data_IF_715640455794
#
_entry.id   IF_715640455794
#
_cell.length_a   1.000
_cell.length_b   1.000
_cell.length_c   1.000
_cell.angle_alpha   90.00
_cell.angle_beta   90.00
_cell.angle_gamma   90.00
#
_symmetry.space_group_name_H-M   'P 1'
#
loop_
_entity.id
_entity.type
_entity.pdbx_description
1 polymer ?
#
# COMPACT_ATOMS: atom_id res chain seq x y z
N UNK A 1 -28.14 22.78 12.03
CA UNK A 1 -27.37 21.26 10.87
C UNK A 1 -25.97 21.43 11.69
N UNK A 2 -25.79 20.27 12.90
CA UNK A 2 -24.49 20.06 13.39
C UNK A 2 -23.76 19.88 12.48
N UNK A 3 -22.62 20.95 12.21
CA UNK A 3 -21.27 20.77 11.86
C UNK A 3 -20.39 19.60 11.90
N UNK A 4 -20.51 18.49 10.79
CA UNK A 4 -19.87 17.50 10.69
C UNK A 4 -18.48 17.59 10.97
N UNK A 5 -17.70 17.29 11.93
CA UNK A 5 -16.39 17.84 12.54
C UNK A 5 -15.28 16.77 11.30
N UNK A 6 -14.52 17.29 10.78
CA UNK A 6 -13.77 16.92 9.50
C UNK A 6 -13.00 15.44 9.92
N UNK A 7 -13.12 15.82 11.46
CA UNK A 7 -12.66 14.06 12.17
C UNK A 7 -13.73 12.95 11.73
N UNK A 8 -14.87 13.15 11.93
CA UNK A 8 -16.26 12.45 11.95
C UNK A 8 -16.34 12.56 10.70
N UNK A 9 -16.16 12.51 9.24
CA UNK A 9 -16.08 12.49 7.99
C UNK A 9 -15.62 11.57 7.77
N UNK A 10 -14.06 12.17 8.09
CA UNK A 10 -13.03 10.82 7.70
C UNK A 10 -13.06 9.46 8.31
N UNK A 11 -13.85 9.36 9.55
CA UNK A 11 -13.92 8.07 10.04
C UNK A 11 -14.99 7.51 9.52
N UNK A 12 -16.04 8.41 9.05
CA UNK A 12 -17.48 7.40 8.65
C UNK A 12 -16.74 7.14 7.25
N UNK A 13 -16.21 7.59 6.38
CA UNK A 13 -15.73 7.24 4.99
C UNK A 13 -14.75 5.87 5.19
N UNK A 14 -13.78 5.67 6.20
CA UNK A 14 -12.94 5.17 6.25
C UNK A 14 -13.66 3.65 7.20
N UNK A 15 -14.77 3.69 7.83
CA UNK A 15 -15.62 2.61 8.57
C UNK A 15 -16.40 2.26 7.24
N UNK A 16 -17.20 2.82 6.37
CA UNK A 16 -18.13 2.94 4.87
C UNK A 16 -17.25 2.16 4.52
N UNK A 17 -15.86 2.29 3.70
CA UNK A 17 -15.11 1.63 3.08
C UNK A 17 -14.52 -0.19 3.45
N UNK A 18 -14.10 -0.02 4.86
CA UNK A 18 -13.64 -1.01 5.71
C UNK A 18 -15.44 -1.85 5.27
N UNK A 19 -16.02 -1.62 5.95
CA UNK A 19 -17.49 -2.04 5.61
C UNK A 19 -18.24 -3.12 4.38
N UNK A 20 -18.09 -2.05 3.65
CA UNK A 20 -17.76 -2.63 1.82
C UNK A 20 -16.72 -4.15 1.77
N UNK A 21 -15.56 -3.74 1.89
CA UNK A 21 -14.78 -4.75 1.79
C UNK A 21 -15.07 -6.39 2.52
N UNK A 22 -15.46 -5.79 3.76
CA UNK A 22 -16.01 -7.14 4.33
C UNK A 22 -17.04 -8.20 3.87
N UNK A 23 -17.73 -7.08 3.10
CA UNK A 23 -18.94 -7.37 1.97
C UNK A 23 -18.61 -8.12 0.69
N UNK A 24 -16.80 -7.71 0.13
CA UNK A 24 -16.81 -7.75 -1.11
C UNK A 24 -14.93 -8.55 -0.42
N UNK A 25 -15.08 -9.40 0.15
CA UNK A 25 -14.13 -9.95 0.78
C UNK A 25 -12.92 -10.44 -0.29
N UNK A 26 -13.08 -11.49 -1.51
CA UNK A 26 -12.67 -11.61 -2.58
C UNK A 26 -11.73 -10.79 -3.38
N UNK A 27 -11.89 -8.96 -2.92
CA UNK A 27 -10.72 -8.25 -3.16
C UNK A 27 -9.50 -8.24 -2.36
N UNK A 28 -10.04 -8.18 -1.08
CA UNK A 28 -8.82 -8.61 -0.29
C UNK A 28 -8.26 -9.32 0.01
N UNK A 29 -9.04 -10.25 -0.17
CA UNK A 29 -8.34 -11.77 0.07
C UNK A 29 -7.22 -12.49 -1.39
N UNK A 30 -7.91 -11.81 -2.75
CA UNK A 30 -6.86 -11.95 -4.32
C UNK A 30 -5.81 -11.00 -3.54
N UNK A 31 -5.68 -9.83 -3.31
CA UNK A 31 -3.99 -9.48 -2.31
C UNK A 31 -3.47 -10.47 -1.65
N UNK A 32 -4.04 -10.26 -0.64
CA UNK A 32 -3.57 -11.57 0.02
C UNK A 32 -3.02 -12.51 -0.35
N UNK A 33 -3.45 -13.51 -1.39
CA UNK A 33 -3.18 -14.82 -1.93
C UNK A 33 -2.12 -14.68 -2.63
N UNK A 34 -2.21 -13.62 -3.26
CA UNK A 34 -1.11 -13.28 -4.45
C UNK A 34 0.04 -13.10 -3.57
N UNK A 35 0.28 -12.17 -2.57
CA UNK A 35 1.60 -11.45 -1.82
C UNK A 35 1.65 -13.97 -0.96
N UNK A 36 1.15 -14.53 -0.82
CA UNK A 36 1.29 -15.63 -0.33
C UNK A 36 2.21 -16.47 -1.17
N UNK A 37 1.24 -16.62 -2.51
CA UNK A 37 2.09 -17.35 -4.04
C UNK A 37 2.86 -16.88 -3.76
N UNK A 38 3.43 -15.62 -4.55
CA UNK A 38 4.77 -15.04 -4.88
C UNK A 38 5.42 -15.47 -3.94
N UNK A 39 5.37 -15.25 -2.39
CA UNK A 39 6.57 -15.28 -1.53
C UNK A 39 6.72 -16.70 -1.61
N UNK A 40 5.75 -17.81 -1.45
CA UNK A 40 6.01 -18.90 -1.21
C UNK A 40 6.90 -19.80 -2.41
N UNK A 41 6.38 -19.29 -3.49
CA UNK A 41 6.81 -19.77 -4.95
C UNK A 41 8.70 -19.87 -4.88
N UNK A 42 8.94 -19.01 -4.13
CA UNK A 42 10.75 -19.09 -4.03
C UNK A 42 11.48 -20.13 -3.57
N UNK A 43 10.90 -20.33 -1.90
CA UNK A 43 11.71 -21.32 -1.38
C UNK A 43 11.14 -22.60 -2.34
N UNK A 44 9.97 -22.54 -2.94
CA UNK A 44 9.69 -24.07 -3.62
C UNK A 44 10.58 -24.19 -5.00
N UNK A 45 11.33 -23.03 -5.75
CA UNK A 45 11.59 -23.11 -6.70
C UNK A 45 13.23 -23.25 -6.53
N UNK A 46 13.75 -22.41 -5.64
CA UNK A 46 15.34 -22.41 -5.29
C UNK A 46 15.62 -23.77 -4.41
N UNK A 47 14.77 -24.08 -3.84
CA UNK A 47 15.25 -25.54 -3.03
C UNK A 47 15.64 -24.93 -1.74
N UNK A 48 16.09 -25.72 -0.92
CA UNK A 48 16.33 -26.13 0.18
C UNK A 48 17.77 -25.09 0.94
N UNK A 49 18.19 -24.32 -0.27
CA UNK A 49 19.80 -24.05 0.56
C UNK A 49 19.21 -22.99 1.48
N UNK A 50 19.22 -23.27 2.65
CA UNK A 50 18.96 -21.63 3.29
C UNK A 50 19.44 -20.73 3.40
N UNK A 51 21.07 -20.18 3.02
CA UNK A 51 22.16 -19.22 3.13
C UNK A 51 21.20 -18.09 1.77
N UNK A 52 21.11 -18.88 0.68
CA UNK A 52 20.70 -18.37 -0.67
C UNK A 52 18.83 -17.79 -0.06
N UNK A 53 18.25 -18.42 0.72
CA UNK A 53 17.04 -18.04 0.95
C UNK A 53 16.80 -16.90 1.68
N UNK A 54 17.82 -17.18 2.61
CA UNK A 54 18.20 -16.10 3.69
C UNK A 54 18.39 -14.94 3.55
N UNK A 55 18.86 -14.42 2.15
CA UNK A 55 19.69 -13.56 1.22
C UNK A 55 18.66 -12.60 0.96
N UNK A 56 17.81 -13.84 0.10
CA UNK A 56 17.02 -13.07 -1.09
C UNK A 56 15.86 -12.41 -0.23
N UNK A 57 15.56 -13.10 1.01
CA UNK A 57 14.10 -12.92 1.70
C UNK A 57 13.67 -11.12 1.75
N UNK A 58 14.43 -10.58 2.24
CA UNK A 58 14.23 -9.20 1.54
C UNK A 58 13.63 -8.26 1.04
N UNK A 59 14.43 -8.76 -0.42
CA UNK A 59 14.12 -8.05 -1.38
C UNK A 59 12.71 -9.10 -2.00
N UNK A 60 12.74 -9.99 -2.01
CA UNK A 60 11.70 -10.95 -2.22
C UNK A 60 10.16 -10.70 -1.79
N UNK A 61 10.01 -10.80 0.08
CA UNK A 61 8.53 -9.82 0.64
C UNK A 61 8.77 -8.17 0.32
N UNK A 62 9.55 -7.46 -0.07
CA UNK A 62 9.27 -6.48 -0.57
C UNK A 62 9.04 -6.47 -1.95
N UNK A 63 9.11 -6.80 -2.81
CA UNK A 63 9.01 -6.90 -4.21
C UNK A 63 7.33 -7.70 -4.32
N UNK A 64 6.95 -8.98 -3.52
CA UNK A 64 5.86 -9.20 -3.45
C UNK A 64 4.46 -8.41 -3.03
N UNK A 65 5.34 -7.79 -1.74
CA UNK A 65 4.15 -6.50 -1.12
C UNK A 65 4.01 -5.07 -2.14
N UNK A 66 4.93 -4.93 -2.38
CA UNK A 66 4.70 -3.71 -3.85
C UNK A 66 3.91 -4.33 -5.02
N UNK A 67 3.89 -5.27 -4.95
CA UNK A 67 3.05 -5.69 -6.54
C UNK A 67 1.81 -6.12 -6.05
N UNK A 68 1.67 -6.94 -4.56
CA UNK A 68 0.12 -6.83 -4.14
C UNK A 68 -0.43 -5.98 -3.83
N UNK A 69 0.09 -4.28 -3.24
CA UNK A 69 -0.22 -3.61 -3.59
C UNK A 69 -0.96 -2.65 -4.91
N UNK A 70 -0.17 -2.99 -5.79
CA UNK A 70 -0.52 -2.42 -7.03
C UNK A 70 -1.38 -3.09 -7.90
N UNK A 71 -1.74 -4.76 -7.24
CA UNK A 71 -3.20 -5.19 -7.76
C UNK A 71 -4.14 -4.69 -6.84
N UNK A 72 -4.42 -3.73 -5.84
CA UNK A 72 -5.54 -3.89 -5.18
C UNK A 72 -5.98 -1.91 -5.81
N UNK A 73 -4.93 -1.10 -6.12
CA UNK A 73 -5.04 0.57 -6.80
C UNK A 73 -6.25 0.59 -7.38
N UNK A 74 -6.24 -0.26 -8.77
CA UNK A 74 -7.12 0.11 -9.54
C UNK A 74 -9.00 0.21 -9.01
N UNK A 75 -9.04 -0.50 -7.81
CA UNK A 75 -10.11 -0.48 -7.49
C UNK A 75 -10.30 0.60 -6.46
N UNK A 76 -9.63 1.35 -5.73
CA UNK A 76 -9.77 2.55 -4.61
C UNK A 76 -10.59 3.52 -5.19
N UNK A 77 -10.98 3.88 -6.37
CA UNK A 77 -11.75 5.03 -7.06
C UNK A 77 -12.91 4.38 -7.56
N UNK A 78 -12.47 2.87 -8.36
CA UNK A 78 -13.51 2.78 -9.49
C UNK A 78 -14.79 2.56 -9.19
N UNK A 79 -14.97 1.78 -8.14
CA UNK A 79 -16.39 1.11 -7.92
C UNK A 79 -17.36 2.83 -7.26
N UNK A 80 -16.69 3.79 -6.04
CA UNK A 80 -17.54 5.11 -6.36
C UNK A 80 -17.71 6.17 -7.53
N UNK A 81 -16.69 5.70 -8.97
CA UNK A 81 -17.07 6.67 -10.07
C UNK A 81 -17.94 6.26 -10.57
N UNK A 82 -17.95 3.99 -10.68
CA UNK A 82 -19.04 3.85 -11.53
C UNK A 82 -20.40 4.31 -10.95
N UNK A 83 -20.65 4.22 -9.56
CA UNK A 83 -21.98 4.51 -9.17
C UNK A 83 -22.60 5.98 -8.89
N UNK A 84 -21.24 7.14 -8.96
CA UNK A 84 -21.98 8.24 -8.76
C UNK A 84 -21.45 8.74 -7.64
N UNK A 85 -20.76 7.72 -6.53
CA UNK A 85 -20.48 8.31 -4.86
C UNK A 85 -19.44 9.33 -5.09
N UNK A 86 -18.60 9.43 -6.17
CA UNK A 86 -16.78 10.11 -5.94
C UNK A 86 -17.98 11.74 -6.77
N UNK A 87 -18.27 11.78 -7.03
CA UNK A 87 -18.78 13.01 -7.94
C UNK A 87 -19.85 13.60 -6.77
N UNK A 88 -20.84 13.16 -6.46
CA UNK A 88 -21.64 13.25 -4.58
C UNK A 88 -20.45 13.73 -3.54
N UNK A 89 -19.33 13.25 -3.55
CA UNK A 89 -18.04 13.71 -2.92
C UNK A 89 -17.65 14.64 -3.03
N UNK A 90 -17.18 15.14 -4.09
CA UNK A 90 -16.71 16.39 -4.78
C UNK A 90 -17.78 17.09 -4.60
N UNK A 91 -18.64 17.37 -4.76
CA UNK A 91 -19.76 18.12 -3.95
C UNK A 91 -20.44 18.55 -2.99
N UNK A 92 -19.80 17.78 -1.79
CA UNK A 92 -20.18 17.27 -0.56
C UNK A 92 -19.88 19.00 0.15
N UNK A 93 -20.22 19.52 1.45
CA UNK A 93 -19.77 20.39 2.35
C UNK A 93 -18.58 19.97 2.95
N UNK A 94 -17.80 18.64 2.43
CA UNK A 94 -16.55 18.40 3.17
C UNK A 94 -15.53 18.67 2.32
N UNK A 95 -14.65 19.11 2.83
CA UNK A 95 -13.96 19.05 1.51
C UNK A 95 -13.19 17.83 1.25
N UNK A 96 -13.00 17.71 -0.32
CA UNK A 96 -12.69 16.14 -0.84
C UNK A 96 -11.65 15.87 -0.62
N UNK A 97 -10.52 16.29 -0.10
CA UNK A 97 -9.16 16.11 0.22
C UNK A 97 -9.49 15.56 1.33
N UNK A 98 -10.28 15.49 2.16
CA UNK A 98 -10.37 14.74 3.86
C UNK A 98 -10.98 13.80 3.80
N UNK A 99 -12.09 13.52 2.73
CA UNK A 99 -12.92 12.03 1.84
C UNK A 99 -11.64 11.39 1.25
N UNK A 100 -10.96 11.80 -0.18
CA UNK A 100 -9.88 11.08 0.19
C UNK A 100 -8.94 10.32 0.81
N UNK A 101 -8.36 11.17 1.95
CA UNK A 101 -7.53 10.91 2.73
C UNK A 101 -8.09 9.49 3.73
N UNK A 102 -9.66 9.51 4.08
CA UNK A 102 -9.75 8.46 4.64
C UNK A 102 -10.22 7.10 3.64
N UNK A 103 -10.31 7.01 2.35
CA UNK A 103 -10.14 6.10 1.39
C UNK A 103 -8.86 5.69 1.15
N UNK A 104 -7.59 6.89 1.40
CA UNK A 104 -6.73 5.84 1.10
C UNK A 104 -5.64 5.06 2.50
N UNK A 105 -6.25 5.82 3.66
CA UNK A 105 -6.27 4.93 4.82
C UNK A 105 -7.05 3.98 4.93
N UNK A 106 -8.37 3.68 4.54
CA UNK A 106 -8.95 2.25 4.58
C UNK A 106 -8.34 1.59 3.19
N UNK A 107 -7.87 1.95 2.35
CA UNK A 107 -6.99 1.12 1.27
C UNK A 107 -5.71 0.52 1.88
N UNK A 108 -5.42 1.53 2.71
CA UNK A 108 -3.98 0.84 3.62
C UNK A 108 -4.21 -0.46 4.55
N UNK A 109 -5.35 0.11 5.34
CA UNK A 109 -5.59 -1.03 6.36
C UNK A 109 -6.13 -2.46 5.72
N UNK A 110 -6.69 -2.79 4.61
CA UNK A 110 -7.22 -3.35 3.53
C UNK A 110 -6.06 -4.09 2.95
N UNK A 111 -5.31 -3.89 2.41
CA UNK A 111 -4.23 -3.75 1.82
C UNK A 111 -2.52 -3.56 2.34
N UNK A 112 -2.12 -2.78 2.47
CA UNK A 112 -0.54 -2.96 3.22
C UNK A 112 -0.56 -2.92 4.65
N UNK A 113 -1.56 -3.23 5.26
CA UNK A 113 -1.27 -3.23 7.07
C UNK A 113 -1.52 -4.47 7.15
N UNK A 114 -2.36 -5.82 6.38
CA UNK A 114 -2.26 -7.07 6.63
C UNK A 114 -1.36 -7.65 5.70
N UNK A 115 -0.51 -7.31 4.56
CA UNK A 115 0.87 -7.70 4.48
C UNK A 115 1.90 -7.47 5.51
N UNK A 116 1.82 -6.34 6.10
CA UNK A 116 2.73 -6.16 6.78
C UNK A 116 2.61 -7.30 7.81
N UNK A 117 1.67 -7.88 8.70
CA UNK A 117 0.84 -8.70 9.64
C UNK A 117 1.16 -10.21 8.79
N UNK A 118 1.19 -10.49 7.62
CA UNK A 118 1.64 -11.96 7.24
C UNK A 118 3.16 -11.99 7.16
N UNK A 119 3.53 -10.76 6.43
CA UNK A 119 5.74 -10.89 6.42
C UNK A 119 6.27 -11.73 7.13
N UNK A 120 5.70 -11.72 8.74
CA UNK A 120 7.01 -12.39 9.62
C UNK A 120 6.21 -13.89 9.05
N UNK A 121 5.20 -14.89 9.03
CA UNK A 121 4.80 -15.82 8.88
C UNK A 121 5.55 -16.37 8.00
N UNK A 122 5.62 -15.45 6.61
CA UNK A 122 6.30 -16.10 5.23
C UNK A 122 7.36 -15.56 5.34
N UNK A 123 8.15 -14.79 6.13
CA UNK A 123 9.72 -14.66 6.64
C UNK A 123 10.23 -15.62 7.46
N UNK A 124 9.68 -16.52 8.13
CA UNK A 124 10.05 -18.17 8.66
C UNK A 124 10.43 -19.18 7.80
N UNK A 125 9.89 -18.97 6.40
CA UNK A 125 9.61 -19.69 4.99
C UNK A 125 11.36 -19.54 4.67
N UNK A 126 12.02 -18.40 5.15
CA UNK A 126 13.37 -18.07 4.46
C UNK A 126 14.50 -18.04 5.50
N UNK A 127 14.14 -18.60 6.46
CA UNK A 127 14.58 -18.87 7.80
C UNK A 127 15.45 -17.54 8.36
N UNK A 128 14.45 -16.46 8.37
CA UNK A 128 14.85 -15.00 8.96
C UNK A 128 14.67 -15.57 10.39
N UNK A 129 15.69 -14.75 11.00
CA UNK A 129 15.82 -14.74 12.01
C UNK A 129 14.23 -13.65 13.25
N UNK A 130 13.95 -13.63 13.97
CA UNK A 130 13.15 -13.39 14.85
C UNK A 130 13.46 -11.54 15.07
N UNK A 131 14.78 -11.32 15.04
CA UNK A 131 14.99 -9.22 15.24
C UNK A 131 14.89 -8.66 13.92
N UNK A 132 15.15 -9.61 12.68
CA UNK A 132 15.35 -9.30 11.91
C UNK A 132 13.49 -9.32 10.87
N UNK A 133 12.75 -10.36 11.48
CA UNK A 133 11.40 -10.44 11.35
C UNK A 133 10.76 -9.11 11.53
N UNK A 134 11.39 -8.65 12.82
CA UNK A 134 11.18 -7.06 13.61
C UNK A 134 11.28 -6.36 12.63
N UNK A 135 12.39 -6.13 12.37
CA UNK A 135 12.53 -4.99 11.21
C UNK A 135 11.87 -4.88 9.97
N UNK A 136 11.75 -6.34 9.24
CA UNK A 136 10.69 -6.33 8.47
C UNK A 136 9.12 -5.23 8.72
N UNK A 137 8.75 -6.26 9.48
CA UNK A 137 7.47 -5.58 9.72
C UNK A 137 7.39 -4.29 10.37
N UNK A 138 7.92 -3.72 10.50
CA UNK A 138 8.52 -2.09 10.62
C UNK A 138 8.77 -1.50 9.51
N UNK A 139 9.72 -2.08 8.80
CA UNK A 139 9.75 -1.59 7.14
C UNK A 139 8.47 -1.09 6.67
N UNK A 140 8.10 -2.31 6.86
CA UNK A 140 6.36 -2.70 5.67
C UNK A 140 5.11 -1.97 6.37
N UNK A 141 5.07 -1.58 7.74
CA UNK A 141 4.16 -0.67 8.50
C UNK A 141 4.46 0.71 7.57
N UNK A 142 5.78 1.27 7.65
CA UNK A 142 6.30 2.58 7.43
C UNK A 142 6.29 2.69 5.72
N UNK A 143 6.39 1.61 4.89
CA UNK A 143 6.63 1.83 3.81
C UNK A 143 5.16 1.79 2.92
N UNK A 144 4.44 0.43 3.49
CA UNK A 144 2.97 0.32 2.82
C UNK A 144 1.83 1.54 2.52
N UNK A 145 2.21 2.06 3.60
CA UNK A 145 1.54 3.53 3.47
C UNK A 145 1.65 4.46 2.69
N UNK A 146 3.34 4.18 2.54
CA UNK A 146 3.98 5.01 1.01
C UNK A 146 3.24 4.77 0.22
N UNK A 147 2.99 3.09 0.00
CA UNK A 147 2.90 2.90 -1.64
C UNK A 147 1.54 3.18 -2.03
N UNK A 148 0.40 3.23 -0.60
CA UNK A 148 -0.95 3.29 -0.52
C UNK A 148 -1.53 4.97 -1.44
N UNK A 149 -0.48 5.64 -0.77
CA UNK A 149 -0.50 7.38 -0.59
C UNK A 149 0.21 7.50 -2.09
N UNK A 150 0.86 7.17 -2.74
CA UNK A 150 1.46 6.99 -4.16
C UNK A 150 0.51 6.76 -5.13
N UNK A 151 0.25 5.19 -4.86
CA UNK A 151 -0.42 4.53 -5.60
C UNK A 151 -2.14 5.18 -5.29
N UNK A 152 -2.51 5.98 -4.82
CA UNK A 152 -3.47 6.48 -5.07
C UNK A 152 -4.04 7.73 -5.85
N UNK A 153 -2.55 8.75 -6.30
CA UNK A 153 -2.23 9.40 -6.92
C UNK A 153 -2.60 9.07 -8.69
N UNK A 154 -1.85 7.72 -8.28
CA UNK A 154 -2.13 6.69 -9.84
C UNK A 154 -3.65 6.89 -10.25
N UNK A 155 -3.94 6.10 -9.47
CA UNK A 155 -5.41 5.39 -9.30
C UNK A 155 -6.61 6.80 -9.84
N UNK A 156 -5.77 8.04 -9.21
CA UNK A 156 -6.80 8.85 -9.39
C UNK A 156 -6.34 9.75 -10.99
N UNK A 157 -5.47 9.73 -11.47
CA UNK A 157 -5.03 10.03 -12.81
C UNK A 157 -5.19 8.93 -13.82
N UNK A 158 -5.43 7.94 -13.62
CA UNK A 158 -6.02 7.37 -14.77
C UNK A 158 -7.59 6.50 -14.38
N UNK A 159 -8.73 7.31 -13.67
CA UNK A 159 -9.92 7.12 -13.45
C UNK A 159 -10.23 7.60 -14.73
N UNK A 160 -11.01 6.05 -15.03
CA UNK A 160 -11.76 6.02 -16.66
C UNK A 160 -11.26 5.88 -17.62
N UNK A 161 -9.83 5.81 -17.37
CA UNK A 161 -9.40 5.14 -18.82
C UNK A 161 -9.52 3.94 -19.25
N UNK A 162 -9.69 3.56 -20.52
CA UNK A 162 -9.56 2.00 -20.70
C UNK A 162 -8.01 1.50 -20.66
N UNK A 163 -7.78 0.13 -19.93
CA UNK A 163 -6.71 -0.05 -19.57
C UNK A 163 -5.75 0.74 -18.38
N UNK A 164 -6.70 1.77 -17.21
CA UNK A 164 -6.34 2.46 -16.66
C UNK A 164 -5.21 0.99 -15.50
N UNK A 165 -5.52 -0.04 -14.89
CA UNK A 165 -5.06 -0.98 -14.28
C UNK A 165 -3.87 -0.67 -14.63
N UNK A 166 -3.36 -0.98 -16.17
CA UNK A 166 -1.61 -1.16 -16.72
C UNK A 166 -0.99 0.46 -16.32
N UNK A 167 -1.59 1.34 -16.63
CA UNK A 167 -1.53 2.67 -16.55
C UNK A 167 -1.02 3.32 -15.13
N UNK A 168 -1.59 2.76 -14.40
CA UNK A 168 -1.60 2.97 -13.08
C UNK A 168 -0.05 2.33 -13.04
N UNK A 169 0.25 1.09 -12.85
CA UNK A 169 1.15 0.25 -12.62
C UNK A 169 2.58 1.40 -13.17
N UNK A 170 2.42 1.34 -14.88
CA UNK A 170 3.47 2.40 -15.64
C UNK A 170 3.77 3.54 -14.51
N UNK A 171 2.84 4.07 -14.05
CA UNK A 171 2.94 5.40 -13.25
C UNK A 171 3.48 5.36 -12.13
N UNK A 172 3.07 4.24 -11.06
CA UNK A 172 3.62 4.48 -9.70
C UNK A 172 4.75 3.53 -9.86
N UNK A 173 5.63 2.65 -10.68
CA UNK A 173 6.38 1.73 -10.35
C UNK A 173 7.57 2.09 -10.53
N UNK A 174 7.96 3.25 -10.89
CA UNK A 174 9.19 4.13 -10.96
C UNK A 174 9.39 4.77 -9.49
N UNK A 175 7.74 5.67 -9.06
CA UNK A 175 7.92 6.39 -7.55
C UNK A 175 8.05 5.13 -6.44
N UNK A 176 7.61 3.61 -6.69
CA UNK A 176 7.93 2.83 -5.48
C UNK A 176 9.24 2.58 -5.58
N UNK A 177 10.06 2.40 -6.21
CA UNK A 177 11.44 2.53 -6.50
C UNK A 177 12.10 2.48 -5.25
N UNK A 178 12.44 4.08 -5.04
CA UNK A 178 12.83 4.08 -3.63
C UNK A 178 12.32 3.54 -1.94
N UNK A 179 10.95 3.50 -2.41
CA UNK A 179 10.44 2.75 -1.32
C UNK A 179 11.12 1.31 -0.92
N UNK A 180 10.88 0.87 -2.15
CA UNK A 180 11.72 -0.75 -2.19
C UNK A 180 12.84 -0.69 -1.73
N UNK A 181 13.87 -0.02 -2.21
CA UNK A 181 15.39 -0.27 -2.29
C UNK A 181 15.14 -0.14 -0.48
N UNK A 182 14.74 1.58 0.48
CA UNK A 182 14.87 1.36 1.36
C UNK A 182 14.34 0.70 2.72
N UNK A 183 13.15 0.12 2.41
CA UNK A 183 12.41 -1.20 2.61
C UNK A 183 12.71 -2.28 3.04
N UNK A 184 13.82 -2.80 1.60
CA UNK A 184 14.44 -4.25 1.71
C UNK A 184 16.03 -3.91 2.24
N UNK A 185 16.49 -2.89 1.92
CA UNK A 185 17.75 -2.34 2.70
C UNK A 185 17.92 -2.59 4.23
N UNK A 186 16.88 -1.90 4.47
CA UNK A 186 16.70 -2.01 5.98
C UNK A 186 16.82 -3.07 6.80
N UNK A 187 16.34 -4.42 5.99
CA UNK A 187 16.48 -5.27 6.59
C UNK A 187 17.73 -5.95 6.36
N UNK A 188 18.46 -6.06 4.70
CA UNK A 188 19.65 -6.37 4.30
C UNK A 188 20.45 -5.95 5.43
N UNK A 189 20.67 -4.91 5.66
CA UNK A 189 21.21 -3.80 6.80
C UNK A 189 21.53 -4.13 8.02
N UNK A 190 20.28 -4.85 8.51
CA UNK A 190 20.07 -5.24 9.97
C UNK A 190 20.88 -6.78 9.84
N UNK A 191 20.66 -7.29 8.96
CA UNK A 191 21.13 -8.88 8.83
C UNK A 191 23.03 -8.80 8.42
N UNK A 192 23.36 -8.02 7.56
CA UNK A 192 24.68 -7.60 7.90
C UNK A 192 25.25 -6.50 9.20
N UNK A 193 24.62 -6.66 9.91
CA UNK A 193 25.49 -6.25 11.40
C UNK A 193 25.59 -4.17 11.55
N UNK A 194 25.23 -3.72 10.44
CA UNK A 194 25.15 -2.04 9.86
C UNK A 194 23.81 -1.53 11.05
N UNK A 195 22.94 -2.39 11.04
CA UNK A 195 21.41 -1.38 11.64
C UNK A 195 20.56 -1.49 10.60
N UNK A 196 19.45 -1.09 11.30
CA UNK A 196 18.22 -0.90 10.19
C UNK A 196 18.03 0.68 10.34
N UNK A 197 18.36 1.59 11.38
CA UNK A 197 17.85 2.88 11.53
C UNK A 197 17.86 3.94 10.08
N UNK A 198 19.61 4.17 9.46
CA UNK A 198 19.42 5.11 8.64
C UNK A 198 18.46 4.63 7.31
N UNK A 199 18.03 3.37 7.10
CA UNK A 199 16.77 3.47 6.04
C UNK A 199 15.65 3.31 6.12
N UNK A 200 15.23 3.26 7.68
CA UNK A 200 13.71 3.47 8.96
C UNK A 200 13.96 4.95 8.31
N UNK A 201 14.76 5.58 8.98
CA UNK A 201 14.73 7.17 8.63
C UNK A 201 14.32 7.87 7.39
N UNK A 202 14.90 7.28 6.56
CA UNK A 202 14.83 7.60 5.10
C UNK A 202 13.19 7.39 4.62
N UNK A 203 12.62 6.24 5.12
CA UNK A 203 11.39 5.39 4.10
C UNK A 203 10.20 6.04 5.27
N UNK A 204 10.56 6.84 6.75
CA UNK A 204 9.81 7.68 7.60
C UNK A 204 10.06 8.83 7.25
N UNK A 205 11.08 9.47 6.33
CA UNK A 205 10.88 10.85 5.57
C UNK A 205 9.91 10.52 4.35
N UNK A 206 10.36 9.72 3.57
CA UNK A 206 9.46 9.31 2.58
C UNK A 206 7.43 9.10 3.03
N UNK A 207 7.14 8.54 4.08
CA UNK A 207 5.97 8.81 4.42
C UNK A 207 5.82 9.98 4.69
N UNK A 208 6.68 10.89 5.57
CA UNK A 208 6.19 12.17 6.08
C UNK A 208 5.91 13.11 4.52
N UNK A 209 6.45 12.85 3.69
CA UNK A 209 6.48 13.48 2.26
C UNK A 209 5.19 13.13 1.78
N UNK A 210 5.01 11.38 1.49
CA UNK A 210 3.70 11.73 0.87
C UNK A 210 2.52 11.64 1.80
N UNK A 211 2.34 11.37 2.94
CA UNK A 211 0.97 11.94 3.77
C UNK A 211 1.02 13.14 3.64
N UNK A 212 2.21 14.63 3.38
CA UNK A 212 1.75 15.76 2.97
C UNK A 212 0.84 15.91 1.54
N UNK A 213 1.72 15.47 0.22
CA UNK A 213 1.46 15.67 -0.61
C UNK A 213 0.88 14.70 -1.59
N UNK A 214 0.28 13.50 -0.91
CA UNK A 214 0.10 12.19 -1.38
C UNK A 214 -1.37 12.59 -2.00
N UNK A 215 -2.50 12.93 -0.76
CA UNK A 215 -3.91 13.43 -0.38
C UNK A 215 -4.10 14.46 -1.22
N UNK A 216 -3.59 15.51 -1.42
CA UNK A 216 -3.15 16.88 -2.27
C UNK A 216 -3.42 16.41 -3.42
N UNK A 217 -2.56 15.93 -3.65
CA UNK A 217 -2.25 15.47 -5.45
C UNK A 217 -3.43 14.46 -5.87
N UNK A 218 -3.12 13.44 -5.10
CA UNK A 218 -4.87 12.77 -5.37
C UNK A 218 -5.98 13.65 -5.81
N UNK A 219 -6.65 14.55 -5.01
CA UNK A 219 -7.78 15.48 -4.99
C UNK A 219 -7.64 16.13 -6.26
N UNK A 220 -6.38 16.86 -6.00
CA UNK A 220 -6.11 17.30 -7.84
C UNK A 220 -6.57 16.34 -9.56
N UNK A 221 -5.78 15.06 -9.15
CA UNK A 221 -5.91 13.89 -10.00
C UNK A 221 -7.55 13.64 -10.18
N UNK A 222 -8.03 13.36 -8.88
CA UNK A 222 -9.76 13.17 -9.14
C UNK A 222 -10.31 14.59 -9.54
N UNK A 223 -9.80 15.40 -8.89
CA UNK A 223 -11.39 16.53 -10.20
C UNK A 223 -10.81 16.74 -11.54
N UNK A 224 -9.57 16.70 -12.04
CA UNK A 224 -9.17 16.40 -13.52
C UNK A 224 -10.23 15.09 -14.05
N UNK A 225 -9.91 14.13 -13.64
CA UNK A 225 -10.87 12.98 -13.92
C UNK A 225 -12.23 13.31 -14.27
N UNK A 226 -12.77 14.03 -13.10
CA UNK A 226 -14.64 14.35 -13.16
C UNK A 226 -15.27 15.30 -14.02
N UNK A 227 -14.09 16.01 -14.37
CA UNK A 227 -14.51 17.34 -15.39
C UNK A 227 -14.52 16.53 -16.84
#
# INVERSE_FOLDING_TARGET
MAEASLSSALVAVIRRDLLLALRRKSDVLTTLFFFVIVVSLFPLGIGPEMAMLRQIAPGVLWVAALLATMLSLPRLFAADHADGTLEQMALSAVPLGVLVTGKIVAHWLLSGLPLALLAPVLGLQFDLPADALGVMVLALLIGTPVLSLIGAVGAGLTLGVRGGGVLVSLLVLPLYVPVLIFGAGAVESYLGGLGATAHLSLLAAFLALAAFFGPWATTVALRIALE
#
